data_IF_098030348835
#
_entry.id   IF_098030348835
#
_cell.length_a   1.000
_cell.length_b   1.000
_cell.length_c   1.000
_cell.angle_alpha   90.00
_cell.angle_beta   90.00
_cell.angle_gamma   90.00
#
_symmetry.space_group_name_H-M   'P 1'
#
loop_
_entity.id
_entity.type
_entity.pdbx_description
1 polymer ?
#
# COMPACT_ATOMS: atom_id res chain seq x y z
N UNK A 1 31.99 6.13 -2.18
CA UNK A 1 31.89 6.25 -4.05
C UNK A 1 30.55 5.73 -4.41
N UNK A 2 30.09 7.12 -5.46
CA UNK A 2 28.60 7.27 -5.24
C UNK A 2 28.60 6.28 -7.10
N UNK A 3 28.18 4.59 -7.02
CA UNK A 3 27.62 4.13 -7.70
C UNK A 3 26.15 3.73 -7.34
N UNK A 4 25.40 3.06 -8.56
CA UNK A 4 24.34 2.44 -8.13
C UNK A 4 24.41 0.86 -8.28
N UNK A 5 23.63 0.09 -7.35
CA UNK A 5 23.73 -1.28 -7.82
C UNK A 5 22.97 -1.65 -9.26
N UNK A 6 23.37 -2.93 -9.79
CA UNK A 6 22.58 -3.77 -10.59
C UNK A 6 21.19 -3.33 -10.65
N UNK A 7 20.55 -3.32 -12.03
CA UNK A 7 19.67 -2.83 -12.42
C UNK A 7 18.33 -3.82 -12.11
N UNK A 8 17.31 -3.20 -11.59
CA UNK A 8 16.10 -3.86 -10.55
C UNK A 8 15.92 -5.45 -11.62
N UNK A 9 15.37 -5.97 -10.66
CA UNK A 9 14.90 -7.54 -10.98
C UNK A 9 15.66 -8.28 -9.88
N UNK A 10 16.68 -8.99 -9.39
CA UNK A 10 16.85 -10.01 -8.19
C UNK A 10 16.52 -9.57 -7.02
N UNK A 11 16.04 -8.46 -6.78
CA UNK A 11 15.78 -8.30 -5.26
C UNK A 11 14.62 -8.27 -4.57
N UNK A 12 13.74 -8.26 -5.47
CA UNK A 12 12.08 -8.57 -5.27
C UNK A 12 12.06 -10.11 -4.47
N UNK A 13 11.70 -10.01 -3.25
CA UNK A 13 11.69 -11.41 -2.67
C UNK A 13 12.62 -12.19 -2.11
N UNK A 14 14.18 -11.60 -2.42
CA UNK A 14 15.48 -12.52 -2.69
C UNK A 14 15.70 -12.86 -1.59
N UNK A 15 16.94 -13.46 -1.32
CA UNK A 15 18.06 -14.34 -0.62
C UNK A 15 19.45 -14.23 -0.86
N UNK A 16 20.41 -14.13 -0.09
CA UNK A 16 21.76 -13.71 -0.98
C UNK A 16 22.32 -12.49 -0.35
N UNK A 17 23.44 -12.43 -0.25
CA UNK A 17 24.11 -11.48 0.61
C UNK A 17 24.46 -9.75 -0.75
N UNK A 18 24.18 -10.49 -2.00
CA UNK A 18 24.06 -9.45 -3.08
C UNK A 18 23.15 -8.86 -3.78
N UNK A 19 21.96 -9.42 -2.89
CA UNK A 19 20.52 -9.33 -3.21
C UNK A 19 19.75 -8.80 -2.49
N UNK A 20 20.25 -8.34 -1.30
CA UNK A 20 19.49 -8.45 -0.22
C UNK A 20 20.21 -7.57 0.86
N UNK A 21 20.01 -6.26 1.49
CA UNK A 21 20.69 -5.48 2.44
C UNK A 21 19.81 -4.63 3.70
N UNK A 22 19.90 -4.92 4.96
CA UNK A 22 19.14 -4.69 5.99
C UNK A 22 18.39 -5.64 6.28
N UNK A 23 18.52 -7.40 6.19
CA UNK A 23 17.61 -7.73 6.82
C UNK A 23 17.29 -8.35 8.18
N UNK A 24 18.16 -8.23 8.99
CA UNK A 24 18.83 -7.86 10.15
C UNK A 24 17.78 -6.68 10.79
N UNK A 25 17.66 -5.64 10.37
CA UNK A 25 17.06 -4.48 10.74
C UNK A 25 15.43 -5.04 10.72
N UNK A 26 15.25 -5.59 9.30
CA UNK A 26 13.70 -5.76 8.89
C UNK A 26 13.04 -6.63 9.69
N UNK A 27 13.64 -8.11 10.27
CA UNK A 27 13.56 -9.03 11.30
C UNK A 27 13.46 -8.13 12.42
N UNK A 28 14.37 -7.79 13.09
CA UNK A 28 14.17 -7.41 14.84
C UNK A 28 13.05 -6.38 14.62
N UNK A 29 12.68 -5.73 13.47
CA UNK A 29 11.62 -4.40 13.56
C UNK A 29 10.35 -5.26 13.66
N UNK A 30 10.17 -6.76 12.74
CA UNK A 30 8.89 -7.86 12.70
C UNK A 30 8.98 -7.96 14.32
N UNK A 31 10.10 -8.43 15.18
CA UNK A 31 9.81 -9.26 16.49
C UNK A 31 9.19 -8.55 17.38
N UNK A 32 9.55 -6.84 17.35
CA UNK A 32 9.35 -5.83 18.16
C UNK A 32 7.54 -5.61 17.85
N UNK A 33 7.58 -5.55 17.27
CA UNK A 33 5.78 -5.74 16.74
C UNK A 33 5.15 -6.69 16.82
N UNK A 34 5.77 -7.81 17.02
CA UNK A 34 4.26 -9.11 17.24
C UNK A 34 4.58 -8.99 19.04
N UNK A 35 5.65 -8.64 19.36
CA UNK A 35 5.85 -8.69 20.80
C UNK A 35 4.73 -7.59 21.34
N UNK A 36 4.80 -6.41 20.74
CA UNK A 36 3.63 -5.52 20.79
C UNK A 36 2.30 -5.41 20.56
N UNK A 37 2.22 -6.50 20.09
CA UNK A 37 0.64 -7.16 19.50
C UNK A 37 0.12 -6.47 18.34
N UNK A 38 0.86 -5.72 17.82
CA UNK A 38 0.80 -4.83 16.50
C UNK A 38 0.13 -5.98 15.25
N UNK A 39 -0.58 -5.60 14.74
CA UNK A 39 -1.41 -6.31 13.21
C UNK A 39 -0.64 -6.48 11.88
N UNK A 40 0.94 -6.92 12.46
CA UNK A 40 1.44 -7.31 11.38
C UNK A 40 1.50 -8.67 10.87
N UNK A 41 1.28 -8.88 9.67
CA UNK A 41 0.80 -10.00 8.71
C UNK A 41 2.31 -10.46 8.09
N UNK A 42 3.05 -9.96 8.06
CA UNK A 42 4.10 -10.24 6.97
C UNK A 42 4.97 -9.00 6.62
N UNK A 43 6.63 -9.76 6.41
CA UNK A 43 7.51 -8.59 5.41
C UNK A 43 7.79 -9.28 4.11
N UNK A 44 8.37 -8.62 3.34
CA UNK A 44 8.90 -9.09 2.25
C UNK A 44 9.92 -7.79 1.72
N UNK A 45 10.95 -8.46 1.11
CA UNK A 45 11.65 -7.42 0.17
C UNK A 45 11.43 -6.93 -0.75
N UNK A 46 11.26 -6.04 -1.09
CA UNK A 46 11.02 -4.73 -2.17
C UNK A 46 11.91 -5.21 -3.50
N UNK A 47 11.07 -4.45 -5.12
CA UNK A 47 12.01 -4.15 -6.05
C UNK A 47 13.15 -3.85 -6.11
N UNK A 48 13.45 -2.58 -5.26
CA UNK A 48 15.01 -1.79 -4.83
C UNK A 48 15.89 -2.35 -4.23
N UNK A 49 16.76 -2.91 -4.41
CA UNK A 49 17.79 -2.95 -3.15
C UNK A 49 17.75 -2.00 -2.18
N UNK A 50 17.47 -2.15 -0.78
CA UNK A 50 17.24 -1.98 0.81
C UNK A 50 15.98 -1.12 0.61
N UNK A 51 15.15 -1.87 -0.11
CA UNK A 51 13.36 -1.23 0.02
C UNK A 51 12.57 -2.44 0.28
N UNK A 52 11.78 -2.52 1.38
CA UNK A 52 11.29 -3.25 2.09
C UNK A 52 10.12 -2.98 2.57
N UNK A 53 8.91 -4.20 2.24
CA UNK A 53 7.47 -4.10 2.93
C UNK A 53 7.13 -4.75 4.21
N UNK A 54 5.98 -3.74 4.84
CA UNK A 54 5.67 -4.77 5.79
C UNK A 54 4.13 -4.52 6.13
N UNK A 55 3.17 -6.07 6.24
CA UNK A 55 1.83 -5.45 6.06
C UNK A 55 1.28 -5.63 7.25
N UNK A 56 0.10 -4.18 7.70
CA UNK A 56 -0.67 -3.98 9.06
C UNK A 56 -1.98 -4.37 8.64
N UNK A 57 -2.69 -5.35 9.17
CA UNK A 57 -4.12 -4.97 9.07
C UNK A 57 -4.96 -5.42 10.23
N UNK A 58 -6.14 -5.10 10.30
CA UNK A 58 -6.69 -4.94 11.11
C UNK A 58 -8.15 -4.85 11.14
N UNK A 59 -9.22 -5.72 11.69
CA UNK A 59 -10.95 -5.51 11.01
C UNK A 59 -11.28 -4.41 11.24
N UNK A 60 -10.59 -3.54 12.68
CA UNK A 60 -10.83 -1.89 12.66
C UNK A 60 -10.21 -1.17 12.14
N UNK A 61 -10.83 -0.39 11.28
CA UNK A 61 -10.04 0.77 10.82
C UNK A 61 -9.38 2.00 11.46
N UNK A 62 -9.26 2.21 12.61
CA UNK A 62 -8.58 3.13 14.00
C UNK A 62 -7.71 2.54 14.24
N UNK A 63 -7.56 0.89 14.45
CA UNK A 63 -6.64 0.28 14.89
C UNK A 63 -5.69 -0.10 13.72
N UNK A 64 -5.95 -0.16 12.75
CA UNK A 64 -5.12 -0.04 11.65
C UNK A 64 -4.39 0.90 11.42
N UNK A 65 -4.59 2.25 11.60
CA UNK A 65 -4.50 3.41 11.62
C UNK A 65 -2.80 3.45 13.06
N UNK A 66 -3.82 3.18 13.89
CA UNK A 66 -2.63 3.16 15.81
C UNK A 66 -1.74 2.16 15.69
N UNK A 67 -1.85 0.78 14.79
CA UNK A 67 -1.16 -0.21 14.83
C UNK A 67 0.22 -0.14 13.71
N UNK A 68 -0.05 0.98 12.41
CA UNK A 68 0.93 1.31 11.54
C UNK A 68 1.78 2.86 12.31
N UNK A 69 1.12 3.81 12.84
CA UNK A 69 2.03 4.71 13.30
C UNK A 69 3.15 3.86 14.76
N UNK A 70 2.41 2.84 15.32
CA UNK A 70 3.63 2.59 16.33
C UNK A 70 4.32 1.73 15.90
N UNK A 71 4.26 0.99 14.37
CA UNK A 71 5.20 0.37 13.71
C UNK A 71 6.16 1.39 13.18
N UNK A 72 5.53 2.24 12.29
CA UNK A 72 6.42 3.30 11.81
C UNK A 72 7.39 3.61 12.81
N UNK A 73 6.90 4.07 14.58
CA UNK A 73 7.36 4.78 15.23
C UNK A 73 8.61 3.29 15.86
N UNK A 74 8.17 2.25 16.16
CA UNK A 74 9.67 0.87 16.44
C UNK A 74 10.50 0.67 15.19
N UNK A 75 10.14 0.75 13.82
CA UNK A 75 11.09 1.14 12.95
C UNK A 75 11.88 1.82 12.60
N UNK A 76 11.52 3.02 13.15
CA UNK A 76 12.87 4.27 13.66
C UNK A 76 13.68 4.12 14.68
N UNK A 77 12.89 3.70 15.51
CA UNK A 77 13.22 3.26 16.91
C UNK A 77 14.64 2.29 16.61
N UNK A 78 14.52 1.51 15.84
CA UNK A 78 15.78 0.12 15.40
C UNK A 78 16.73 0.67 14.56
N UNK A 79 15.98 1.29 13.57
CA UNK A 79 17.10 2.02 12.71
C UNK A 79 18.09 2.90 13.10
N UNK A 80 18.14 3.52 14.29
CA UNK A 80 18.99 4.31 15.18
C UNK A 80 19.85 3.70 15.59
N UNK A 81 19.75 2.00 16.42
CA UNK A 81 20.39 1.48 17.00
C UNK A 81 21.35 1.05 15.92
N UNK A 82 20.83 0.70 14.70
CA UNK A 82 22.28 -0.25 13.44
C UNK A 82 22.53 0.90 12.77
N UNK A 83 22.38 2.65 13.23
CA UNK A 83 23.18 3.68 12.35
C UNK A 83 22.73 3.74 10.92
N UNK A 84 21.25 3.66 10.22
CA UNK A 84 20.97 3.59 9.38
C UNK A 84 19.78 4.67 8.96
N UNK A 85 19.04 5.39 7.90
CA UNK A 85 17.76 5.87 8.24
C UNK A 85 16.94 5.32 7.39
N UNK A 86 15.91 5.07 7.66
CA UNK A 86 14.40 4.69 6.73
C UNK A 86 13.67 5.66 6.50
N UNK A 87 13.74 5.63 5.38
CA UNK A 87 13.11 6.76 4.22
C UNK A 87 11.77 6.27 4.04
N UNK A 88 10.67 7.38 4.10
CA UNK A 88 9.17 7.05 3.69
C UNK A 88 9.06 7.39 2.39
N UNK A 89 9.88 8.77 2.11
CA UNK A 89 9.69 9.31 0.54
C UNK A 89 8.76 8.25 -0.43
N UNK A 90 7.97 8.74 -1.42
CA UNK A 90 7.21 8.09 -2.08
C UNK A 90 8.64 7.55 -3.11
N UNK A 91 8.95 8.33 -3.74
CA UNK A 91 10.28 8.04 -4.71
C UNK A 91 11.57 8.41 -4.06
N UNK A 92 12.52 7.66 -3.61
CA UNK A 92 13.43 8.06 -2.83
C UNK A 92 14.73 8.40 -3.93
N UNK A 93 14.63 7.71 -5.20
CA UNK A 93 15.35 7.71 -6.02
C UNK A 93 15.19 7.72 -7.30
N UNK A 94 15.47 9.03 -7.73
CA UNK A 94 15.43 9.17 -9.15
C UNK A 94 15.57 8.30 -10.27
N UNK A 95 15.04 8.17 -11.18
CA UNK A 95 14.96 7.45 -12.24
C UNK A 95 14.17 6.08 -12.13
N UNK A 96 14.94 5.25 -12.81
CA UNK A 96 14.12 3.61 -13.26
C UNK A 96 14.55 2.57 -12.08
N UNK A 97 13.96 3.80 -10.94
CA UNK A 97 14.08 3.09 -9.61
C UNK A 97 12.53 2.54 -9.37
N UNK A 98 12.21 1.80 -8.19
CA UNK A 98 10.84 1.86 -7.94
C UNK A 98 10.35 2.69 -6.84
N UNK A 99 9.32 3.77 -7.00
CA UNK A 99 9.07 4.44 -5.88
C UNK A 99 8.48 3.32 -4.52
N UNK A 100 7.81 3.80 -3.50
CA UNK A 100 7.01 3.31 -1.97
C UNK A 100 5.87 3.70 -2.29
N UNK A 101 4.74 2.99 -2.08
CA UNK A 101 3.31 3.83 -1.78
C UNK A 101 3.07 3.09 -0.39
N UNK A 102 1.90 3.29 -0.16
CA UNK A 102 1.24 2.29 0.80
C UNK A 102 -0.19 1.67 0.32
N UNK A 103 -0.30 0.79 -0.36
CA UNK A 103 -1.00 0.01 -0.55
C UNK A 103 -2.26 -0.17 0.58
N UNK A 104 -3.28 0.31 0.21
CA UNK A 104 -4.48 0.21 1.43
C UNK A 104 -5.35 -0.67 0.97
N UNK A 105 -5.70 -2.05 1.32
CA UNK A 105 -6.70 -2.82 1.17
C UNK A 105 -7.71 -2.46 2.28
N UNK A 106 -8.64 -2.85 1.71
CA UNK A 106 -10.26 -2.52 1.95
C UNK A 106 -11.70 -3.00 1.74
N UNK A 107 -12.42 -3.28 2.46
CA UNK A 107 -13.47 -4.04 2.23
C UNK A 107 -14.38 -4.22 3.74
N UNK A 108 -15.69 -4.17 3.17
CA UNK A 108 -16.73 -3.61 4.55
C UNK A 108 -17.65 -5.07 4.23
N UNK A 109 -18.63 -4.77 5.52
CA UNK A 109 -19.72 -6.34 5.24
C UNK A 109 -20.50 -6.75 4.10
N UNK A 110 -20.99 -5.71 3.27
CA UNK A 110 -21.39 -5.62 2.03
C UNK A 110 -20.43 -6.85 0.55
N UNK A 111 -19.32 -5.99 0.56
CA UNK A 111 -18.26 -6.49 -0.21
C UNK A 111 -18.30 -8.03 0.69
N UNK A 112 -18.17 -8.17 1.23
CA UNK A 112 -17.47 -9.52 2.00
C UNK A 112 -18.49 -10.44 1.97
N UNK A 113 -19.60 -9.92 2.11
CA UNK A 113 -20.62 -11.45 2.56
C UNK A 113 -21.33 -11.44 1.25
N UNK A 114 -22.41 -10.02 0.51
CA UNK A 114 -23.05 -9.95 -0.08
C UNK A 114 -22.17 -9.88 -2.19
N UNK A 115 -21.55 -9.24 -1.90
CA UNK A 115 -20.50 -8.85 -3.34
C UNK A 115 -21.45 -8.64 -4.19
N UNK A 116 -21.09 -9.32 -5.44
CA UNK A 116 -20.99 -9.08 -6.86
C UNK A 116 -20.65 -8.06 -7.90
N UNK A 117 -20.29 -8.69 -9.00
CA UNK A 117 -19.73 -8.05 -10.08
C UNK A 117 -20.24 -6.76 -10.24
N UNK A 118 -21.46 -6.61 -10.67
CA UNK A 118 -22.02 -5.95 -10.78
C UNK A 118 -22.07 -4.19 -9.97
N UNK A 119 -22.15 -4.99 -8.72
CA UNK A 119 -21.62 -4.11 -7.24
C UNK A 119 -20.56 -3.56 -7.19
N UNK A 120 -19.71 -4.32 -7.86
CA UNK A 120 -18.17 -3.98 -7.69
C UNK A 120 -18.26 -2.97 -8.64
N UNK A 121 -17.82 -2.97 -10.35
CA UNK A 121 -18.22 -2.30 -10.93
C UNK A 121 -19.05 -0.50 -10.89
N UNK A 122 -20.25 -0.92 -10.04
CA UNK A 122 -20.72 0.41 -9.57
C UNK A 122 -20.21 0.99 -8.80
N UNK A 123 -19.72 0.52 -7.71
CA UNK A 123 -19.06 1.08 -6.45
C UNK A 123 -17.90 1.89 -6.93
N UNK A 124 -16.94 1.04 -7.72
CA UNK A 124 -15.42 1.14 -8.27
C UNK A 124 -15.62 2.54 -9.06
N UNK A 125 -16.93 2.50 -10.17
CA UNK A 125 -17.17 3.93 -10.72
C UNK A 125 -17.21 4.94 -9.81
N UNK A 126 -18.24 4.84 -8.89
CA UNK A 126 -18.44 6.28 -8.31
C UNK A 126 -17.53 6.36 -7.48
N UNK A 127 -16.77 5.19 -6.72
CA UNK A 127 -15.67 6.14 -5.95
C UNK A 127 -14.39 6.85 -6.61
N UNK A 128 -14.41 6.34 -7.94
CA UNK A 128 -13.62 6.89 -8.96
C UNK A 128 -13.90 8.36 -9.00
N UNK A 129 -14.94 8.60 -8.93
CA UNK A 129 -15.31 10.50 -8.72
C UNK A 129 -14.61 11.19 -8.26
N UNK A 130 -13.97 10.82 -6.83
CA UNK A 130 -13.80 11.70 -5.33
C UNK A 130 -12.24 11.83 -5.86
N UNK A 131 -11.45 11.13 -6.95
CA UNK A 131 -10.17 10.88 -7.23
C UNK A 131 -8.99 11.75 -6.78
N UNK A 132 -9.62 13.04 -7.19
CA UNK A 132 -8.86 14.36 -6.88
C UNK A 132 -8.68 14.98 -5.41
N UNK A 133 -10.04 14.55 -4.67
CA UNK A 133 -10.29 14.44 -3.24
C UNK A 133 -9.17 13.34 -2.41
N UNK A 134 -9.02 11.99 -2.62
CA UNK A 134 -8.57 11.10 -2.99
C UNK A 134 -6.60 11.55 -2.91
N UNK A 135 -6.36 11.96 -4.15
CA UNK A 135 -5.08 12.05 -4.40
C UNK A 135 -4.73 13.56 -3.04
N UNK A 136 -5.57 14.53 -3.05
CA UNK A 136 -5.25 15.41 -1.61
C UNK A 136 -4.75 14.90 -0.49
N UNK A 137 -5.25 13.95 -0.26
CA UNK A 137 -5.20 12.97 1.08
C UNK A 137 -3.91 11.89 1.15
N UNK A 138 -3.37 11.72 -0.21
CA UNK A 138 -2.72 10.35 -0.33
C UNK A 138 -1.14 10.83 -0.18
N UNK A 139 -0.59 11.84 0.37
CA UNK A 139 0.72 11.95 0.69
C UNK A 139 1.70 13.03 0.13
N UNK A 140 2.74 13.77 0.58
CA UNK A 140 3.17 14.96 -0.19
C UNK A 140 3.93 13.88 -1.32
N UNK A 141 4.16 15.07 -2.41
CA UNK A 141 5.34 14.14 -3.60
C UNK A 141 4.85 12.84 -4.59
N UNK A 142 3.75 12.24 -3.92
CA UNK A 142 2.96 11.07 -4.54
C UNK A 142 2.86 11.32 -6.53
N UNK A 143 3.12 12.52 -6.68
CA UNK A 143 3.34 13.00 -8.30
C UNK A 143 4.79 12.77 -8.87
N UNK A 144 5.75 12.40 -8.13
CA UNK A 144 7.20 11.61 -8.25
C UNK A 144 7.02 10.35 -8.38
N UNK A 145 6.04 9.87 -8.30
CA UNK A 145 5.75 8.08 -8.10
C UNK A 145 4.80 7.72 -9.02
N UNK A 146 3.32 8.21 -9.17
CA UNK A 146 2.07 7.97 -9.87
C UNK A 146 2.39 8.25 -11.53
N UNK A 147 3.73 8.17 -11.50
CA UNK A 147 3.42 8.87 -13.28
C UNK A 147 2.81 7.99 -14.31
N UNK A 148 2.48 6.85 -14.01
CA UNK A 148 1.88 5.73 -15.37
C UNK A 148 3.02 4.31 -15.21
N UNK A 149 4.29 4.65 -15.21
CA UNK A 149 5.52 3.32 -15.01
C UNK A 149 5.35 3.21 -13.47
N UNK A 150 6.16 2.12 -14.05
CA UNK A 150 6.39 1.13 -12.63
C UNK A 150 5.31 0.87 -11.93
N UNK A 151 4.55 -0.04 -12.15
CA UNK A 151 3.36 -0.83 -11.61
C UNK A 151 2.65 0.41 -10.70
N UNK A 152 2.32 1.53 -11.64
CA UNK A 152 1.30 2.85 -11.06
C UNK A 152 0.15 2.97 -12.16
N UNK A 153 -0.65 3.52 -11.68
CA UNK A 153 -1.56 4.47 -12.18
C UNK A 153 -1.08 5.73 -12.61
N UNK A 154 -1.32 6.72 -13.85
CA UNK A 154 -0.89 8.07 -13.64
C UNK A 154 -1.63 8.63 -12.17
N UNK A 155 -1.09 9.96 -11.74
CA UNK A 155 -1.65 10.71 -10.49
C UNK A 155 -3.24 11.29 -11.16
N UNK A 156 -3.34 11.43 -12.15
CA UNK A 156 -4.52 12.32 -12.84
C UNK A 156 -5.53 11.65 -13.19
N UNK A 157 -5.29 10.36 -13.80
CA UNK A 157 -6.74 9.16 -14.39
C UNK A 157 -6.87 7.76 -12.91
N UNK A 158 -8.09 8.07 -12.92
CA UNK A 158 -8.19 7.26 -12.19
C UNK A 158 -8.52 5.58 -13.14
N UNK A 159 -8.21 4.48 -12.44
CA UNK A 159 -8.65 3.64 -13.13
C UNK A 159 -8.72 2.12 -11.95
N UNK A 160 -9.64 0.96 -12.33
CA UNK A 160 -9.92 -0.23 -11.72
C UNK A 160 -9.93 -1.01 -12.52
N UNK A 161 -9.29 -2.68 -12.23
CA UNK A 161 -9.30 -3.63 -12.95
C UNK A 161 -8.89 -5.34 -12.18
N UNK A 162 -9.43 -5.84 -12.61
CA UNK A 162 -9.08 -7.31 -12.04
C UNK A 162 -7.72 -7.89 -12.33
N UNK A 163 -6.88 -8.14 -11.00
CA UNK A 163 -5.87 -8.67 -10.88
C UNK A 163 -4.71 -7.17 -11.87
N UNK A 164 -5.13 -5.59 -12.00
CA UNK A 164 -4.03 -5.17 -13.05
C UNK A 164 -3.32 -4.00 -11.84
N UNK A 165 -2.23 -4.48 -12.12
CA UNK A 165 -0.93 -3.94 -11.08
C UNK A 165 -0.59 -2.45 -11.97
N UNK A 166 -1.13 -2.31 -13.08
CA UNK A 166 -1.21 -0.93 -13.30
C UNK A 166 -2.52 0.30 -13.11
N UNK A 167 -3.28 -0.35 -12.50
CA UNK A 167 -4.86 0.41 -12.13
C UNK A 167 -4.59 1.04 -10.88
N UNK A 168 -5.30 2.09 -10.68
CA UNK A 168 -5.14 2.90 -9.36
C UNK A 168 -6.00 2.15 -8.08
N UNK A 169 -7.21 1.20 -8.46
CA UNK A 169 -7.44 0.24 -7.58
C UNK A 169 -7.75 -1.17 -8.42
N UNK A 170 -6.63 -2.03 -8.14
CA UNK A 170 -6.66 -3.02 -7.92
C UNK A 170 -7.82 -3.94 -7.41
N UNK A 171 -8.40 -4.95 -8.20
CA UNK A 171 -9.77 -6.44 -7.44
C UNK A 171 -8.64 -7.09 -7.77
N UNK A 172 -8.26 -7.72 -6.64
CA UNK A 172 -7.43 -8.96 -6.24
C UNK A 172 -7.96 -10.07 -6.58
N UNK A 173 -7.27 -11.09 -7.47
CA UNK A 173 -8.03 -12.68 -8.20
C UNK A 173 -9.34 -13.15 -6.86
N UNK A 174 -8.64 -13.23 -5.73
CA UNK A 174 -9.00 -13.55 -4.77
C UNK A 174 -10.86 -13.32 -4.48
N UNK A 175 -10.87 -12.11 -4.88
CA UNK A 175 -12.47 -11.39 -5.08
C UNK A 175 -13.44 -11.87 -5.98
N UNK A 176 -13.17 -12.49 -7.29
CA UNK A 176 -13.82 -13.19 -8.37
C UNK A 176 -13.65 -14.10 -8.32
N UNK A 177 -12.77 -15.28 -8.02
CA UNK A 177 -12.21 -15.98 -7.18
C UNK A 177 -13.13 -17.03 -6.75
N UNK A 178 -13.95 -15.72 -5.52
CA UNK A 178 -14.40 -16.02 -4.36
C UNK A 178 -16.08 -15.77 -4.60
N UNK A 179 -16.70 -15.95 -5.71
CA UNK A 179 -18.23 -15.34 -5.62
C UNK A 179 -18.41 -13.78 -6.39
N UNK A 180 -17.48 -12.97 -6.33
CA UNK A 180 -17.16 -11.75 -6.05
C UNK A 180 -17.41 -10.72 -4.91
N UNK A 181 -16.87 -11.78 -3.68
CA UNK A 181 -16.64 -11.57 -2.41
C UNK A 181 -15.71 -10.96 -1.72
N UNK A 182 -14.86 -9.96 -1.11
CA UNK A 182 -13.98 -9.90 -0.66
C UNK A 182 -13.60 -8.36 -0.41
N UNK A 183 -12.61 -8.10 -1.01
CA UNK A 183 -11.61 -6.75 -0.46
C UNK A 183 -10.81 -6.01 -1.88
N UNK A 184 -10.74 -4.72 -1.63
CA UNK A 184 -10.35 -4.08 -3.28
C UNK A 184 -8.59 -3.54 -2.44
N UNK A 185 -7.93 -2.82 -3.26
CA UNK A 185 -6.43 -2.33 -2.80
C UNK A 185 -6.54 -1.20 -3.55
N UNK A 186 -6.37 0.20 -3.07
CA UNK A 186 -5.81 0.85 -3.40
C UNK A 186 -4.69 1.21 -3.22
N UNK A 187 -3.73 1.72 -4.58
CA UNK A 187 -2.38 1.43 -4.81
C UNK A 187 -2.00 2.75 -4.94
N UNK A 188 -2.58 4.22 -4.99
CA UNK A 188 -2.43 5.31 -4.83
C UNK A 188 -2.19 6.43 -3.79
N UNK A 189 -1.86 5.68 -2.30
CA UNK A 189 -1.26 6.29 -1.46
C UNK A 189 -0.01 5.76 -1.55
N UNK A 190 0.65 6.83 -1.09
CA UNK A 190 2.17 7.23 -0.85
C UNK A 190 2.70 6.37 0.41
N UNK A 191 4.01 5.97 0.35
CA UNK A 191 4.37 5.61 1.81
C UNK A 191 4.45 6.27 2.73
N UNK A 192 4.75 7.76 2.33
CA UNK A 192 4.39 8.66 3.77
C UNK A 192 3.28 9.27 3.87
N UNK A 193 2.34 8.76 3.66
CA UNK A 193 0.70 9.61 3.60
C UNK A 193 0.41 9.08 5.31
N UNK A 194 0.05 9.90 5.83
CA UNK A 194 -0.79 9.71 7.10
C UNK A 194 -2.21 8.21 6.94
N UNK A 195 -1.91 7.61 7.76
CA UNK A 195 -3.19 6.63 7.42
C UNK A 195 -4.83 6.80 8.05
N UNK A 196 -4.51 8.07 9.31
CA UNK A 196 -5.48 8.99 9.52
C UNK A 196 -6.32 9.27 8.50
N UNK A 197 -5.54 9.90 7.35
CA UNK A 197 -6.29 10.63 6.28
C UNK A 197 -6.92 9.76 5.14
N UNK A 198 -6.04 8.73 5.17
CA UNK A 198 -6.23 7.90 4.02
C UNK A 198 -7.19 7.25 4.16
N UNK A 199 -7.51 6.42 5.69
CA UNK A 199 -8.95 5.44 5.98
C UNK A 199 -9.99 6.82 6.23
N UNK A 200 -10.13 8.27 6.80
CA UNK A 200 -10.88 8.62 6.66
C UNK A 200 -11.63 9.17 5.86
N UNK A 201 -10.73 9.09 4.17
CA UNK A 201 -11.06 9.42 3.35
C UNK A 201 -11.89 8.63 2.60
N UNK A 202 -11.53 7.44 2.46
CA UNK A 202 -11.86 5.80 2.06
C UNK A 202 -13.73 5.82 3.01
N UNK A 203 -13.35 5.71 4.13
CA UNK A 203 -14.66 5.43 4.67
C UNK A 203 -15.84 6.36 3.82
N UNK A 204 -15.58 7.59 4.13
CA UNK A 204 -16.31 8.90 3.74
C UNK A 204 -16.67 8.81 2.01
N UNK A 205 -15.85 7.70 1.45
CA UNK A 205 -16.40 7.81 -0.19
C UNK A 205 -16.93 6.42 -0.05
N UNK A 206 -16.61 5.57 0.17
CA UNK A 206 -17.38 4.36 0.61
C UNK A 206 -18.94 4.42 1.08
N UNK A 207 -19.55 5.31 1.65
CA UNK A 207 -20.19 5.49 2.46
C UNK A 207 -21.40 5.79 1.37
N UNK A 208 -20.46 6.84 -0.02
CA UNK A 208 -21.09 7.55 -0.77
C UNK A 208 -21.41 6.54 -2.00
N UNK A 209 -20.42 5.83 -2.44
CA UNK A 209 -19.98 4.57 -3.57
C UNK A 209 -21.26 3.93 -2.99
N UNK A 210 -21.11 2.79 -1.86
CA UNK A 210 -22.11 1.92 -1.26
C UNK A 210 -23.77 2.45 -1.82
N UNK A 211 -24.06 3.56 -1.33
CA UNK A 211 -25.65 4.00 -1.41
C UNK A 211 -25.73 3.77 -3.03
N UNK A 212 -24.95 4.19 -3.85
CA UNK A 212 -25.25 4.29 -5.34
C UNK A 212 -25.16 2.64 -5.71
N UNK A 213 -23.77 2.27 -5.37
CA UNK A 213 -23.99 0.56 -5.73
C UNK A 213 -24.82 -0.71 -5.57
N UNK A 214 -26.05 -0.14 -4.48
CA UNK A 214 -27.02 -1.26 -3.91
C UNK A 214 -28.49 -1.00 -4.93
N UNK A 215 -28.55 0.49 -5.79
CA UNK A 215 -29.19 0.56 -6.58
C UNK A 215 -29.46 0.11 -7.52
#
# INVERSE_FOLDING_TARGET
SGGYPEPQGPYYCAVGYQNVTGRDIVEEHLDLCLNAGLGITGINAEVMLGQWEYQCFSMSALKACDDLIISRYLLFRVTEQHHVVAELHPKPMKGDWNGSGMHTNFSFPYMKNVGGQEYFEKFLTEFGKYHDEHIAEYGAFNDERLTGIHETASITDYSFGVSDRGASIRIPSYTPDHGWKGYVEDRRPASNADPYRIIARILKTTAIAHEVAIK
#
